data_IF_555111489277
#
_entry.id   IF_555111489277
#
_cell.length_a   1.000
_cell.length_b   1.000
_cell.length_c   1.000
_cell.angle_alpha   90.00
_cell.angle_beta   90.00
_cell.angle_gamma   90.00
#
_symmetry.space_group_name_H-M   'P 1'
#
loop_
_entity.id
_entity.type
_entity.pdbx_description
1 polymer ?
#
# COMPACT_ATOMS: atom_id res chain seq x y z
N UNK A 1 -15.91 26.80 -8.91
CA UNK A 1 -14.89 25.94 -8.16
C UNK A 1 -15.57 25.36 -6.95
N UNK A 2 -16.58 25.70 -6.39
CA UNK A 2 -16.91 24.72 -4.89
C UNK A 2 -17.37 23.53 -5.28
N UNK A 3 -18.26 23.53 -6.39
CA UNK A 3 -18.86 22.35 -6.48
C UNK A 3 -17.69 21.47 -7.37
N UNK A 4 -16.41 21.62 -8.01
CA UNK A 4 -15.65 20.20 -8.12
C UNK A 4 -15.14 19.92 -7.05
N UNK A 5 -14.75 20.62 -6.00
CA UNK A 5 -14.23 20.38 -4.24
C UNK A 5 -15.02 19.32 -4.03
N UNK A 6 -16.50 19.00 -4.18
CA UNK A 6 -17.64 18.58 -3.38
C UNK A 6 -17.47 16.93 -4.29
N UNK A 7 -17.14 16.97 -5.61
CA UNK A 7 -17.10 16.09 -6.07
C UNK A 7 -15.54 14.96 -5.87
N UNK A 8 -14.65 16.09 -5.59
CA UNK A 8 -13.40 15.36 -5.52
C UNK A 8 -13.61 14.81 -3.91
N UNK A 9 -14.10 15.40 -3.35
CA UNK A 9 -13.57 14.76 -1.64
C UNK A 9 -14.70 13.87 -1.38
N UNK A 10 -15.83 13.66 -2.28
CA UNK A 10 -16.70 12.38 -2.27
C UNK A 10 -16.02 11.73 -3.00
N UNK A 11 -15.03 11.62 -3.76
CA UNK A 11 -14.47 10.93 -4.18
C UNK A 11 -13.34 9.93 -3.50
N UNK A 12 -12.33 11.09 -2.88
CA UNK A 12 -11.63 10.87 -1.83
C UNK A 12 -11.80 9.86 -0.70
N UNK A 13 -13.30 10.39 -0.20
CA UNK A 13 -14.64 9.65 0.74
C UNK A 13 -14.72 8.03 0.42
N UNK A 14 -15.08 8.28 -0.90
CA UNK A 14 -15.12 6.89 -1.49
C UNK A 14 -14.20 5.77 -1.73
N UNK A 15 -13.29 6.51 -2.06
CA UNK A 15 -11.78 5.59 -1.97
C UNK A 15 -11.36 5.26 -0.99
N UNK A 16 -11.36 6.07 0.36
CA UNK A 16 -10.93 5.51 1.38
C UNK A 16 -11.66 4.79 2.27
N UNK A 17 -13.22 4.92 1.67
CA UNK A 17 -14.06 3.64 2.37
C UNK A 17 -13.91 2.17 1.79
N UNK A 18 -13.78 2.87 0.62
CA UNK A 18 -13.57 1.16 -0.27
C UNK A 18 -12.13 0.22 -0.08
N UNK A 19 -10.90 1.29 0.78
CA UNK A 19 -9.89 0.96 1.48
C UNK A 19 -9.95 0.08 2.60
N UNK A 20 -10.70 1.04 3.60
CA UNK A 20 -10.91 0.42 4.90
C UNK A 20 -11.71 -0.47 5.22
N UNK A 21 -12.99 -0.47 4.36
CA UNK A 21 -14.28 -2.06 4.52
C UNK A 21 -14.13 -2.81 3.16
N UNK A 22 -12.88 -2.82 2.63
CA UNK A 22 -12.53 -3.83 1.44
C UNK A 22 -13.14 -4.88 2.40
N UNK A 23 -13.16 -6.51 1.72
CA UNK A 23 -13.37 -7.51 2.45
C UNK A 23 -12.29 -8.13 3.27
N UNK A 24 -11.02 -7.92 2.60
CA UNK A 24 -9.97 -8.61 3.25
C UNK A 24 -9.50 -7.62 4.67
N UNK A 25 -10.22 -6.24 4.66
CA UNK A 25 -9.98 -5.70 5.80
C UNK A 25 -10.74 -6.39 6.87
N UNK A 26 -12.48 -6.17 6.61
CA UNK A 26 -13.08 -6.98 7.60
C UNK A 26 -13.05 -8.43 7.80
N UNK A 27 -12.48 -9.12 7.47
CA UNK A 27 -12.03 -10.90 7.49
C UNK A 27 -11.08 -10.86 8.32
N UNK A 28 -9.88 -9.61 8.18
CA UNK A 28 -8.85 -9.39 9.32
C UNK A 28 -9.82 -8.92 10.82
N UNK A 29 -10.43 -8.37 10.74
CA UNK A 29 -11.11 -7.65 12.04
C UNK A 29 -11.27 -8.64 12.60
N UNK A 30 -12.04 -9.78 12.14
CA UNK A 30 -12.65 -11.30 13.14
C UNK A 30 -11.96 -11.98 13.92
N UNK A 31 -10.60 -11.71 13.42
CA UNK A 31 -9.92 -12.72 14.59
C UNK A 31 -9.20 -11.77 15.64
N UNK A 32 -8.90 -12.52 16.44
CA UNK A 32 -7.78 -11.94 17.47
C UNK A 32 -6.64 -11.39 17.20
N UNK A 33 -6.10 -12.10 16.29
CA UNK A 33 -5.04 -11.40 15.84
C UNK A 33 -4.82 -9.78 15.31
N UNK A 34 -5.97 -9.39 14.76
CA UNK A 34 -6.71 -8.30 14.29
C UNK A 34 -6.18 -6.96 14.83
N UNK A 35 -5.83 -6.88 16.28
CA UNK A 35 -5.45 -5.58 17.06
C UNK A 35 -4.15 -5.55 16.43
N UNK A 36 -3.40 -6.23 16.65
CA UNK A 36 -1.78 -5.85 16.38
C UNK A 36 -1.57 -5.86 14.44
N UNK A 37 -2.97 -6.24 13.96
CA UNK A 37 -2.85 -5.57 12.67
C UNK A 37 -3.67 -4.05 12.15
N UNK A 38 -4.63 -4.04 12.85
CA UNK A 38 -4.95 -2.68 13.04
C UNK A 38 -4.13 -1.52 13.85
N UNK A 39 -3.56 -1.45 14.36
CA UNK A 39 -2.36 -1.36 15.10
C UNK A 39 -1.41 -0.73 14.25
N UNK A 40 -0.99 -1.71 13.36
CA UNK A 40 0.00 -1.45 12.50
C UNK A 40 0.03 -0.80 10.99
N UNK A 41 -1.88 -1.18 10.67
CA UNK A 41 -2.21 -0.15 9.51
C UNK A 41 -2.23 1.58 9.99
N UNK A 42 -2.84 1.73 11.47
CA UNK A 42 -3.13 2.85 11.76
C UNK A 42 -1.42 3.71 11.73
N UNK A 43 -0.16 2.71 12.27
CA UNK A 43 0.93 3.22 11.81
C UNK A 43 1.60 3.78 10.76
N UNK A 44 1.02 2.95 9.91
CA UNK A 44 1.41 3.07 8.34
C UNK A 44 0.84 4.11 7.77
N UNK A 45 -0.21 4.44 8.21
CA UNK A 45 -1.38 5.80 8.02
C UNK A 45 -0.49 7.04 8.60
N UNK A 46 -0.01 6.79 9.77
CA UNK A 46 0.57 7.77 10.83
C UNK A 46 2.12 8.04 9.89
N UNK A 47 3.03 7.28 9.29
CA UNK A 47 4.00 7.05 8.82
C UNK A 47 3.85 7.18 7.34
N UNK A 48 2.50 7.34 6.64
CA UNK A 48 2.74 8.39 5.42
C UNK A 48 2.53 9.89 5.59
N UNK A 49 1.41 10.05 6.49
CA UNK A 49 1.34 11.68 7.08
C UNK A 49 2.93 12.30 7.09
N UNK A 50 3.37 11.49 8.02
CA UNK A 50 4.66 12.58 8.68
C UNK A 50 5.62 12.26 7.16
N UNK A 51 5.86 11.08 6.22
CA UNK A 51 6.61 11.19 5.25
C UNK A 51 5.98 12.44 4.03
N UNK A 52 4.96 13.02 3.85
CA UNK A 52 4.37 13.89 3.13
C UNK A 52 4.62 15.43 4.07
N UNK A 53 4.83 15.72 5.52
CA UNK A 53 5.62 16.56 5.59
C UNK A 53 7.01 16.39 6.23
N UNK A 54 7.42 15.84 5.51
CA UNK A 54 9.05 15.59 5.45
C UNK A 54 9.58 15.59 6.96
N UNK A 55 8.88 14.89 7.38
CA UNK A 55 9.87 14.15 8.71
C UNK A 55 10.07 12.57 8.56
N UNK A 56 11.15 12.88 7.50
CA UNK A 56 11.09 11.81 7.43
C UNK A 56 12.00 10.60 8.49
N UNK A 57 12.63 10.55 9.66
CA UNK A 57 13.02 10.15 10.31
C UNK A 57 11.70 8.95 11.45
N UNK A 58 11.08 10.29 12.04
CA UNK A 58 9.72 9.89 12.41
C UNK A 58 9.14 8.88 11.91
N UNK A 59 8.68 9.30 10.29
CA UNK A 59 8.45 8.19 9.47
C UNK A 59 8.73 6.88 9.35
N UNK A 60 9.75 6.82 9.72
CA UNK A 60 10.58 5.68 9.21
C UNK A 60 10.62 4.81 10.57
N UNK A 61 10.96 5.74 11.46
CA UNK A 61 11.09 4.98 12.87
C UNK A 61 9.37 4.41 13.00
N UNK A 62 7.98 4.91 12.72
CA UNK A 62 6.75 4.58 12.73
C UNK A 62 6.69 3.54 12.04
N UNK A 63 7.17 3.43 10.76
CA UNK A 63 6.97 2.41 9.35
C UNK A 63 7.42 1.18 10.22
N UNK A 64 8.45 1.17 10.22
CA UNK A 64 9.49 0.22 11.32
C UNK A 64 8.66 -0.46 12.20
N UNK A 65 8.19 0.30 13.35
CA UNK A 65 7.34 -0.16 14.31
C UNK A 65 6.44 -0.55 13.82
N UNK A 66 5.14 -0.18 12.32
CA UNK A 66 4.48 -1.00 12.10
C UNK A 66 4.74 -2.15 10.93
N UNK A 67 5.41 -2.43 10.47
CA UNK A 67 5.88 -3.69 9.84
C UNK A 67 6.41 -4.69 10.50
N UNK A 68 7.10 -4.52 12.01
CA UNK A 68 7.42 -5.40 12.84
C UNK A 68 5.92 -6.17 13.40
N UNK A 69 4.85 -4.84 13.51
CA UNK A 69 3.44 -5.65 13.82
C UNK A 69 2.78 -6.72 13.12
N UNK A 70 2.83 -5.72 11.58
CA UNK A 70 2.18 -6.42 10.69
C UNK A 70 3.01 -6.40 8.92
N UNK A 71 4.09 -6.89 8.08
CA UNK A 71 4.77 -6.48 7.19
C UNK A 71 3.44 -5.91 6.30
N UNK A 72 2.39 -6.42 5.74
CA UNK A 72 1.65 -6.00 4.65
C UNK A 72 1.22 -4.24 4.86
N UNK A 73 1.46 -4.05 6.18
CA UNK A 73 0.98 -2.50 6.36
C UNK A 73 2.20 -1.86 5.78
N UNK A 74 3.38 -1.90 5.19
CA UNK A 74 4.47 -0.94 4.94
C UNK A 74 3.50 -1.24 3.34
N UNK A 75 2.87 -1.83 2.20
CA UNK A 75 2.41 -1.76 1.15
C UNK A 75 1.19 -0.72 1.13
N UNK A 76 0.42 -0.30 2.17
CA UNK A 76 -0.53 0.62 2.15
C UNK A 76 0.38 1.63 2.35
N UNK A 77 1.44 2.45 3.18
CA UNK A 77 1.93 3.35 3.25
C UNK A 77 2.39 3.49 1.90
N UNK A 78 3.07 2.80 1.36
CA UNK A 78 3.34 3.04 -0.28
C UNK A 78 2.40 3.93 -0.69
N UNK A 79 1.31 3.19 -1.08
CA UNK A 79 0.00 3.47 -2.01
C UNK A 79 -0.77 4.65 -1.34
N UNK A 80 -0.40 5.16 -0.18
CA UNK A 80 -1.03 6.49 0.31
C UNK A 80 -0.08 7.70 0.28
N UNK A 81 0.88 7.31 0.46
CA UNK A 81 1.97 8.40 0.37
C UNK A 81 2.10 8.78 -1.19
N UNK A 82 1.98 7.75 -2.28
CA UNK A 82 2.06 8.60 -3.77
C UNK A 82 0.27 9.03 -3.88
N UNK A 83 -0.80 8.38 -3.30
CA UNK A 83 -1.74 8.99 -3.80
C UNK A 83 -1.55 10.47 -3.18
N UNK A 84 -0.87 11.17 -1.55
CA UNK A 84 -0.89 11.98 -1.05
C UNK A 84 0.37 13.21 -2.25
N UNK A 85 1.21 12.44 -2.91
CA UNK A 85 2.39 12.69 -3.53
C UNK A 85 2.02 13.51 -4.57
N UNK A 86 0.72 12.82 -5.26
CA UNK A 86 0.06 12.81 -6.86
C UNK A 86 -0.98 13.93 -6.12
N UNK A 87 -1.79 14.10 -5.35
CA UNK A 87 -2.50 14.99 -5.34
C UNK A 87 -1.79 16.72 -4.85
N UNK A 88 -0.69 16.45 -4.07
CA UNK A 88 0.07 17.59 -3.84
C UNK A 88 0.73 18.33 -4.44
N UNK A 89 0.89 17.78 -5.62
CA UNK A 89 1.82 18.10 -6.81
C UNK A 89 1.02 17.93 -7.89
N UNK A 90 -0.36 18.24 -7.74
CA UNK A 90 -1.38 17.79 -9.45
C UNK A 90 -1.04 18.94 -10.42
N UNK A 91 -0.69 18.58 -11.84
CA UNK A 91 0.17 19.26 -12.80
C UNK A 91 1.31 18.96 -12.89
N UNK A 92 2.56 18.43 -12.05
CA UNK A 92 3.83 18.50 -12.26
C UNK A 92 4.06 17.35 -12.38
N UNK A 93 3.83 16.59 -13.32
CA UNK A 93 4.46 14.81 -13.61
C UNK A 93 5.88 14.60 -13.04
N UNK A 94 6.76 15.60 -13.27
CA UNK A 94 7.93 15.62 -13.32
C UNK A 94 8.71 15.46 -11.67
N UNK A 95 7.90 15.78 -10.88
CA UNK A 95 7.55 16.56 -9.56
C UNK A 95 6.98 15.25 -9.00
N UNK A 96 6.26 14.65 -9.28
CA UNK A 96 5.53 13.75 -9.31
C UNK A 96 6.11 12.17 -9.32
N UNK A 97 6.61 11.96 -10.15
CA UNK A 97 7.80 10.64 -10.50
C UNK A 97 8.59 11.07 -9.50
N UNK A 98 9.62 11.78 -9.81
CA UNK A 98 11.10 12.52 -8.60
C UNK A 98 10.85 12.13 -6.98
N UNK A 99 9.41 12.34 -6.85
CA UNK A 99 8.89 12.08 -4.90
C UNK A 99 8.64 10.83 -5.21
N UNK A 100 8.18 10.00 -5.51
CA UNK A 100 7.68 8.89 -5.93
C UNK A 100 8.61 7.67 -5.68
N UNK A 101 9.91 7.69 -6.63
CA UNK A 101 11.11 7.01 -6.41
C UNK A 101 11.38 7.22 -5.54
N UNK A 102 11.42 8.26 -4.81
CA UNK A 102 12.29 8.42 -3.23
C UNK A 102 11.16 7.71 -2.36
N UNK A 103 10.40 7.57 -2.31
CA UNK A 103 8.79 6.83 -1.57
C UNK A 103 9.76 5.49 -1.57
N UNK A 104 9.68 4.89 -2.99
CA UNK A 104 9.82 3.54 -3.28
C UNK A 104 10.99 3.05 -2.42
N UNK A 105 12.11 4.01 -2.39
CA UNK A 105 13.68 3.88 -2.07
C UNK A 105 13.40 3.67 -0.59
N UNK A 106 12.68 4.89 0.20
CA UNK A 106 12.29 4.36 1.57
C UNK A 106 11.59 3.33 2.13
N UNK A 107 10.81 3.13 1.54
CA UNK A 107 9.76 2.08 1.66
C UNK A 107 11.03 0.33 1.25
N UNK A 108 11.82 0.57 0.16
CA UNK A 108 12.32 -0.42 0.00
C UNK A 108 13.42 -0.56 1.20
N UNK A 109 14.45 0.50 1.66
CA UNK A 109 15.19 0.31 2.75
C UNK A 109 14.37 -0.46 4.32
N UNK A 110 13.17 0.13 3.84
CA UNK A 110 12.43 -0.20 5.47
C UNK A 110 12.28 -1.99 5.47
N UNK A 111 11.67 -2.49 4.17
CA UNK A 111 11.64 -3.58 4.17
C UNK A 111 12.87 -4.61 4.23
N UNK A 112 13.90 -3.80 3.69
CA UNK A 112 15.13 -4.58 3.50
C UNK A 112 15.54 -4.48 5.21
N UNK A 113 15.80 -3.84 5.60
CA UNK A 113 16.01 -3.69 7.25
C UNK A 113 14.74 -4.28 8.00
N UNK A 114 13.89 -4.88 7.72
CA UNK A 114 12.88 -5.24 8.58
C UNK A 114 12.90 -6.74 8.43
N UNK A 115 13.98 -6.99 7.10
CA UNK A 115 14.15 -8.40 6.68
C UNK A 115 15.37 -9.05 7.72
N UNK A 116 16.28 -8.13 8.05
CA UNK A 116 17.70 -8.37 8.34
C UNK A 116 17.14 -8.34 10.13
N UNK A 117 16.95 -7.63 10.43
CA UNK A 117 16.09 -7.02 12.38
C UNK A 117 15.59 -8.83 12.32
N UNK A 118 14.53 -8.76 11.51
CA UNK A 118 13.80 -10.05 11.48
C UNK A 118 14.74 -11.81 11.85
N UNK A 119 15.18 -11.63 10.46
CA UNK A 119 16.52 -13.03 10.40
C UNK A 119 17.07 -12.90 11.82
N UNK A 120 17.63 -11.68 12.27
CA UNK A 120 18.69 -11.32 13.62
C UNK A 120 17.95 -12.04 14.65
N UNK A 121 16.75 -11.48 15.06
CA UNK A 121 16.27 -11.72 16.13
C UNK A 121 15.81 -13.23 15.89
N UNK A 122 15.06 -14.21 14.81
CA UNK A 122 14.86 -15.49 14.91
C UNK A 122 15.88 -16.49 15.25
N UNK A 123 17.47 -15.90 14.69
CA UNK A 123 18.11 -16.82 14.78
C UNK A 123 18.73 -16.58 16.29
N UNK A 124 18.57 -15.29 17.27
CA UNK A 124 19.26 -14.87 18.16
C UNK A 124 18.17 -16.06 19.55
N UNK A 125 16.85 -15.62 19.15
CA UNK A 125 15.78 -16.57 19.99
C UNK A 125 15.40 -18.27 19.63
N UNK A 126 16.19 -18.52 18.51
CA UNK A 126 16.27 -19.63 18.12
C UNK A 126 14.77 -19.98 17.65
N UNK A 127 13.86 -19.04 17.02
CA UNK A 127 12.81 -19.22 16.55
C UNK A 127 12.95 -19.62 15.03
N UNK A 128 12.15 -20.63 15.02
CA UNK A 128 12.06 -21.12 13.29
C UNK A 128 10.87 -20.87 12.86
N UNK A 129 10.89 -19.66 11.91
CA UNK A 129 9.47 -18.74 11.08
C UNK A 129 9.60 -19.38 10.15
N UNK A 130 8.45 -20.35 9.80
CA UNK A 130 8.19 -20.29 8.63
C UNK A 130 8.16 -19.33 7.45
N UNK A 131 8.27 -17.70 7.50
CA UNK A 131 8.02 -16.50 6.82
C UNK A 131 9.68 -16.45 6.53
N UNK A 132 10.84 -17.02 7.11
CA UNK A 132 12.29 -16.23 6.66
C UNK A 132 12.63 -17.38 5.67
N UNK A 133 12.17 -18.03 5.07
CA UNK A 133 12.87 -18.40 3.54
C UNK A 133 13.30 -17.22 2.57
N UNK A 134 14.52 -17.13 2.79
CA UNK A 134 14.75 -16.10 1.33
C UNK A 134 14.62 -17.09 0.38
N UNK A 135 13.44 -16.72 -0.56
CA UNK A 135 13.14 -16.84 -1.59
C UNK A 135 13.90 -16.87 -2.50
N UNK A 136 14.56 -18.09 -3.70
CA UNK A 136 15.66 -18.28 -4.82
C UNK A 136 14.66 -16.65 -5.96
N UNK A 137 15.57 -15.91 -6.82
CA UNK A 137 15.16 -15.10 -8.03
C UNK A 137 13.82 -15.47 -8.22
N UNK A 138 14.05 -17.06 -8.66
CA UNK A 138 13.16 -17.65 -9.82
C UNK A 138 11.83 -18.23 -9.06
N UNK A 139 12.42 -18.49 -7.85
CA UNK A 139 10.74 -18.10 -6.82
C UNK A 139 10.47 -17.40 -6.42
N UNK A 140 10.76 -15.56 -6.63
CA UNK A 140 10.02 -14.57 -6.23
C UNK A 140 9.39 -14.42 -7.70
N UNK A 141 10.20 -14.81 -8.94
CA UNK A 141 9.53 -14.43 -10.48
C UNK A 141 8.01 -15.14 -10.25
N UNK A 142 8.70 -16.58 -9.93
CA UNK A 142 6.86 -17.27 -9.92
C UNK A 142 5.80 -17.02 -8.73
N UNK A 143 5.95 -16.43 -8.07
CA UNK A 143 5.45 -16.21 -6.88
C UNK A 143 4.51 -15.08 -7.54
N UNK A 144 5.27 -13.95 -7.76
CA UNK A 144 4.60 -12.63 -8.73
C UNK A 144 3.73 -13.08 -9.65
N UNK A 145 4.19 -14.10 -10.42
CA UNK A 145 3.31 -14.24 -11.99
C UNK A 145 1.85 -15.10 -11.20
N UNK A 146 2.34 -15.88 -10.36
CA UNK A 146 1.28 -16.68 -9.58
C UNK A 146 0.27 -16.12 -8.88
N UNK A 147 0.70 -15.19 -8.14
CA UNK A 147 -0.07 -14.09 -7.20
C UNK A 147 -0.72 -12.79 -8.31
N UNK A 148 0.45 -12.45 -9.62
CA UNK A 148 -0.55 -11.75 -10.18
C UNK A 148 -1.56 -12.61 -11.07
N UNK A 149 -1.35 -13.76 -11.46
CA UNK A 149 -2.63 -14.40 -12.01
C UNK A 149 -3.79 -14.79 -11.19
N UNK A 150 -3.55 -15.27 -10.04
CA UNK A 150 -4.48 -15.33 -9.37
C UNK A 150 -4.86 -13.79 -8.91
N UNK A 151 -4.39 -12.86 -8.35
CA UNK A 151 -5.26 -11.63 -8.04
C UNK A 151 -6.29 -11.22 -9.92
N UNK A 152 -5.70 -11.08 -10.80
CA UNK A 152 -6.19 -11.11 -11.73
C UNK A 152 -7.36 -11.71 -12.48
N UNK A 153 -7.36 -13.05 -11.88
CA UNK A 153 -8.22 -14.26 -12.83
C UNK A 153 -8.58 -14.64 -11.76
N UNK A 154 -8.42 -15.47 -11.09
CA UNK A 154 -8.96 -16.53 -9.77
C UNK A 154 -9.43 -16.24 -8.85
N UNK A 155 -9.45 -14.27 -8.19
CA UNK A 155 -9.21 -14.09 -6.92
C UNK A 155 -10.73 -13.92 -6.04
N UNK A 156 -11.82 -13.90 -6.99
CA UNK A 156 -13.18 -13.29 -7.00
C UNK A 156 -13.91 -14.27 -7.06
N UNK A 157 -14.66 -15.44 -5.84
CA UNK A 157 -14.92 -16.22 -5.46
C UNK A 157 -16.64 -15.45 -5.23
N UNK A 158 -16.75 -13.88 -5.08
CA UNK A 158 -17.50 -13.02 -4.81
C UNK A 158 -18.24 -12.70 -5.49
N UNK A 159 -17.18 -12.69 -7.10
CA UNK A 159 -18.12 -12.24 -8.47
C UNK A 159 -18.05 -12.82 -9.59
N UNK A 160 -18.52 -12.74 -10.70
CA UNK A 160 -18.27 -13.30 -11.83
C UNK A 160 -16.88 -12.69 -12.39
N UNK A 161 -15.82 -14.08 -12.85
CA UNK A 161 -14.68 -13.80 -13.17
C UNK A 161 -14.61 -12.39 -13.84
N UNK A 162 -13.55 -11.74 -13.57
CA UNK A 162 -13.34 -10.68 -14.36
C UNK A 162 -13.69 -9.30 -14.15
N UNK A 163 -14.58 -9.10 -12.81
CA UNK A 163 -15.17 -8.07 -12.46
C UNK A 163 -14.22 -6.79 -12.20
N UNK A 164 -13.07 -7.49 -11.57
CA UNK A 164 -12.10 -6.40 -10.89
C UNK A 164 -11.18 -6.05 -12.07
N UNK A 165 -10.70 -6.74 -12.93
CA UNK A 165 -10.05 -6.49 -14.24
C UNK A 165 -10.80 -4.87 -15.19
N UNK A 166 -12.26 -5.20 -15.08
CA UNK A 166 -13.31 -4.19 -15.25
C UNK A 166 -13.19 -3.18 -14.60
N UNK A 167 -13.31 -3.29 -13.05
CA UNK A 167 -12.90 -2.29 -12.12
C UNK A 167 -11.96 -1.67 -11.97
N UNK A 168 -10.88 -2.19 -12.45
CA UNK A 168 -9.11 -1.57 -12.78
C UNK A 168 -9.24 -0.55 -13.77
N UNK A 169 -9.56 -1.55 -14.94
CA UNK A 169 -9.89 -0.60 -16.28
C UNK A 169 -10.83 0.59 -16.27
N UNK A 170 -11.54 0.61 -15.86
CA UNK A 170 -12.77 1.98 -15.51
C UNK A 170 -11.83 2.62 -14.04
N UNK A 171 -11.45 2.33 -13.34
CA UNK A 171 -10.98 2.99 -12.72
C UNK A 171 -9.55 4.10 -13.29
N UNK A 172 -8.64 3.12 -14.35
CA UNK A 172 -7.43 3.82 -15.16
C UNK A 172 -8.20 4.54 -15.81
N UNK A 173 -8.88 4.24 -16.91
CA UNK A 173 -10.01 5.09 -17.66
C UNK A 173 -10.44 6.53 -17.11
N UNK A 174 -11.07 6.21 -15.90
CA UNK A 174 -11.59 7.43 -14.99
C UNK A 174 -10.47 8.01 -14.55
N UNK A 175 -9.45 8.37 -14.11
CA UNK A 175 -8.26 8.53 -13.56
C UNK A 175 -7.25 9.20 -14.87
N UNK A 176 -7.32 8.47 -15.93
CA UNK A 176 -6.81 9.25 -17.35
C UNK A 176 -7.49 10.45 -17.66
N UNK A 177 -8.55 10.36 -17.90
CA UNK A 177 -9.51 11.51 -18.15
C UNK A 177 -9.56 12.32 -17.24
N UNK A 178 -9.62 12.61 -16.23
CA UNK A 178 -9.31 13.31 -15.29
C UNK A 178 -7.96 14.36 -15.40
N UNK A 179 -6.73 13.26 -15.74
CA UNK A 179 -5.65 14.25 -15.64
C UNK A 179 -5.87 14.58 -17.31
N UNK A 180 -6.32 14.32 -18.07
CA UNK A 180 -6.58 15.24 -19.48
C UNK A 180 -7.13 16.36 -19.28
N UNK A 181 -8.46 16.35 -18.57
CA UNK A 181 -9.37 17.64 -18.60
C UNK A 181 -9.17 18.41 -17.51
N UNK A 182 -7.98 18.31 -17.12
CA UNK A 182 -7.03 19.43 -16.08
C UNK A 182 -5.90 19.92 -16.70
N UNK A 183 -5.93 19.02 -17.66
CA UNK A 183 -5.05 20.31 -18.52
C UNK A 183 -5.64 21.21 -19.45
N UNK A 184 -6.78 21.72 -19.52
CA UNK A 184 -7.49 22.68 -20.07
C UNK A 184 -7.82 23.56 -18.96
#
# INVERSE_FOLDING_TARGET
>A
KKEHDKWQNLLIIGITFSIIFNFCTFETMVFAEVSIMSISILLAVIAACLYTEQKYIKSFITLMISTFCYQTAASLFLVLTLVFIAYKHKGNIKEIVKKSIGVFFFWGITMILNLVMTKLFSSYFGMTTRRTTILSIDQIISTIVHYGKYLLLENLEIGPKGWYLIFIVILSVIFIVSIIKDKK
#
